data_IF_990044980595
#
_entry.id   IF_990044980595
#
_cell.length_a   1.000
_cell.length_b   1.000
_cell.length_c   1.000
_cell.angle_alpha   90.00
_cell.angle_beta   90.00
_cell.angle_gamma   90.00
#
_symmetry.space_group_name_H-M   'P 1'
#
loop_
_entity.id
_entity.type
_entity.pdbx_description
1 polymer ?
#
# COMPACT_ATOMS: atom_id res chain seq x y z
N UNK A 1 -9.48 16.15 14.56
CA UNK A 1 -8.61 14.93 13.86
C UNK A 1 -9.59 13.81 13.43
N UNK A 2 -9.75 13.10 14.76
CA UNK A 2 -10.39 12.40 14.85
C UNK A 2 -11.64 11.90 14.04
N UNK A 3 -12.85 13.20 14.50
CA UNK A 3 -13.98 13.56 13.68
C UNK A 3 -13.76 13.32 11.98
N UNK A 4 -12.98 14.00 11.21
CA UNK A 4 -12.53 14.17 10.14
C UNK A 4 -12.23 12.93 9.45
N UNK A 5 -11.21 11.98 10.08
CA UNK A 5 -11.02 10.76 9.90
C UNK A 5 -12.31 9.95 9.69
N UNK A 6 -12.83 9.77 10.74
CA UNK A 6 -13.80 9.01 11.15
C UNK A 6 -15.00 9.53 9.72
N UNK A 7 -15.20 10.43 9.58
CA UNK A 7 -16.15 11.07 8.34
C UNK A 7 -15.31 10.64 7.29
N UNK A 8 -14.46 10.72 6.76
CA UNK A 8 -13.67 10.23 5.63
C UNK A 8 -13.84 9.17 5.34
N UNK A 9 -13.53 8.30 6.49
CA UNK A 9 -13.52 6.67 6.46
C UNK A 9 -14.54 6.07 6.12
N UNK A 10 -15.79 6.59 6.93
CA UNK A 10 -17.24 6.35 6.55
C UNK A 10 -17.85 6.66 5.25
N UNK A 11 -17.14 7.20 4.32
CA UNK A 11 -17.40 7.79 3.08
C UNK A 11 -17.04 6.95 2.16
N UNK A 12 -16.10 5.98 2.78
CA UNK A 12 -15.42 5.23 1.67
C UNK A 12 -14.22 6.08 0.98
N UNK A 13 -13.89 7.44 1.31
CA UNK A 13 -13.16 8.31 0.85
C UNK A 13 -11.30 7.14 0.60
N UNK A 14 -10.70 6.68 -0.31
CA UNK A 14 -9.18 6.88 -0.47
C UNK A 14 -8.44 7.86 0.09
N UNK A 15 -8.13 9.38 -0.45
CA UNK A 15 -7.20 10.16 0.16
C UNK A 15 -8.22 11.60 0.46
N UNK A 16 -7.61 11.69 1.67
CA UNK A 16 -8.22 13.31 2.40
C UNK A 16 -7.23 14.46 1.85
N UNK A 17 -7.38 15.50 1.22
CA UNK A 17 -6.83 16.56 0.61
C UNK A 17 -6.77 17.55 1.27
N UNK A 18 -6.21 18.12 2.07
CA UNK A 18 -6.06 19.49 2.83
C UNK A 18 -4.59 20.34 2.69
N UNK A 19 -5.79 21.74 2.20
CA UNK A 19 -5.42 22.91 0.91
C UNK A 19 -5.07 23.77 2.60
N UNK A 20 -3.97 23.97 2.85
CA UNK A 20 -4.25 25.36 4.09
C UNK A 20 -3.69 26.62 3.41
N UNK A 21 -4.11 27.77 3.40
CA UNK A 21 -4.04 29.27 2.39
C UNK A 21 -4.08 29.88 3.75
N UNK A 22 -3.62 31.11 4.07
CA UNK A 22 -3.56 32.21 4.62
C UNK A 22 -4.08 32.18 5.86
N UNK A 23 -5.66 32.07 5.82
CA UNK A 23 -6.65 32.30 6.93
C UNK A 23 -7.57 30.56 7.20
N UNK A 24 -7.92 30.10 5.84
CA UNK A 24 -8.41 28.99 6.39
C UNK A 24 -7.61 27.60 5.04
N UNK A 25 -7.65 26.65 5.62
CA UNK A 25 -7.65 25.16 5.42
C UNK A 25 -8.95 24.84 4.72
N UNK A 26 -8.83 24.13 3.59
CA UNK A 26 -10.11 23.46 2.88
C UNK A 26 -9.34 22.00 2.40
N UNK A 27 -10.95 21.40 2.91
CA UNK A 27 -10.74 19.54 2.64
C UNK A 27 -11.52 19.00 1.30
N UNK A 28 -10.86 18.42 0.92
CA UNK A 28 -11.63 17.93 -0.23
C UNK A 28 -11.15 16.20 0.08
N UNK A 29 -12.11 15.06 -0.04
CA UNK A 29 -12.30 14.06 -0.29
C UNK A 29 -12.11 13.14 -1.32
N UNK A 30 -11.15 12.22 -1.81
CA UNK A 30 -11.33 11.25 -2.80
C UNK A 30 -12.08 9.80 -3.04
N UNK A 31 -13.42 10.40 -3.79
CA UNK A 31 -14.28 9.13 -3.49
C UNK A 31 -14.51 8.81 -5.05
N UNK A 32 -13.84 7.35 -5.07
CA UNK A 32 -14.02 6.68 -6.67
C UNK A 32 -13.44 7.66 -7.14
N UNK A 33 -12.18 7.83 -7.31
CA UNK A 33 -11.29 8.64 -8.04
C UNK A 33 -11.76 10.00 -8.14
N UNK A 34 -12.70 10.88 -7.56
CA UNK A 34 -13.13 12.00 -7.85
C UNK A 34 -12.83 13.20 -6.78
N UNK A 35 -12.27 14.47 -6.33
CA UNK A 35 -12.31 14.87 -5.52
C UNK A 35 -13.06 15.82 -5.23
N UNK A 36 -14.00 15.54 -3.94
CA UNK A 36 -15.17 16.28 -3.61
C UNK A 36 -14.69 17.23 -2.26
N UNK A 37 -15.52 18.67 -2.49
CA UNK A 37 -15.16 19.58 -1.67
C UNK A 37 -16.04 18.82 0.29
N UNK A 38 -15.27 18.77 0.89
CA UNK A 38 -15.85 18.44 2.32
C UNK A 38 -16.03 19.72 3.05
N UNK A 39 -15.15 19.69 3.85
CA UNK A 39 -15.05 20.87 5.47
C UNK A 39 -14.25 21.99 4.76
N UNK A 40 -14.57 22.71 5.51
CA UNK A 40 -13.12 24.20 5.99
C UNK A 40 -12.64 24.14 7.22
N UNK A 41 -11.69 24.87 7.74
CA UNK A 41 -11.70 24.61 9.03
C UNK A 41 -10.37 26.02 9.15
N UNK A 42 -10.05 27.01 10.08
CA UNK A 42 -9.62 27.97 10.11
C UNK A 42 -7.76 27.28 10.25
N UNK A 43 -6.83 28.34 9.17
CA UNK A 43 -5.46 27.67 9.04
C UNK A 43 -4.97 27.24 10.41
N UNK A 44 -4.99 27.93 11.46
CA UNK A 44 -4.41 27.64 13.00
C UNK A 44 -4.48 26.49 13.72
N UNK A 45 -6.18 25.98 13.31
CA UNK A 45 -6.42 24.42 13.86
C UNK A 45 -6.14 23.64 12.70
N UNK A 46 -6.29 23.60 11.41
CA UNK A 46 -5.36 22.42 10.58
C UNK A 46 -3.72 22.74 10.97
N UNK A 47 -3.07 23.78 11.25
CA UNK A 47 -1.63 23.86 12.02
C UNK A 47 -1.45 22.66 13.32
N UNK A 48 -2.13 22.92 14.19
CA UNK A 48 -2.36 22.09 15.27
C UNK A 48 -2.96 20.75 14.85
N UNK A 49 -3.35 20.36 14.10
CA UNK A 49 -4.21 19.45 13.96
C UNK A 49 -2.90 18.35 13.19
N UNK A 50 -2.27 19.29 12.13
CA UNK A 50 -1.60 18.26 11.38
C UNK A 50 -0.07 17.98 12.21
N UNK A 51 0.26 19.17 13.01
CA UNK A 51 1.44 18.77 13.59
C UNK A 51 1.53 17.92 15.14
N UNK A 52 0.06 17.76 15.54
CA UNK A 52 -0.44 16.76 16.53
C UNK A 52 -0.53 15.11 15.60
N UNK A 53 -0.89 15.28 14.65
CA UNK A 53 -0.79 14.11 13.47
C UNK A 53 0.58 13.72 13.51
N UNK A 54 1.10 14.30 13.23
CA UNK A 54 2.11 13.98 12.28
C UNK A 54 3.66 13.59 13.33
N UNK A 55 3.64 14.73 14.96
CA UNK A 55 4.74 14.32 15.84
C UNK A 55 4.46 13.43 16.73
N UNK A 56 3.27 12.96 16.75
CA UNK A 56 2.71 12.06 18.26
C UNK A 56 2.41 10.74 17.14
N UNK A 57 1.74 10.77 16.32
CA UNK A 57 0.71 9.71 15.46
C UNK A 57 1.66 9.03 14.66
N UNK A 58 2.88 9.87 13.78
CA UNK A 58 3.73 9.01 12.61
C UNK A 58 5.44 8.37 13.48
N UNK A 59 5.80 7.17 12.94
CA UNK A 59 6.16 6.65 12.37
C UNK A 59 7.73 7.07 12.42
N UNK A 60 8.11 8.26 12.86
CA UNK A 60 9.08 9.33 12.22
C UNK A 60 9.97 8.90 13.53
N UNK A 61 11.20 9.17 13.00
CA UNK A 61 12.66 9.06 13.75
C UNK A 61 13.27 10.22 14.16
N UNK A 62 13.02 11.23 13.92
CA UNK A 62 14.30 12.23 13.65
C UNK A 62 13.74 13.62 13.31
N UNK A 63 13.02 14.28 13.06
CA UNK A 63 11.92 15.33 12.39
C UNK A 63 11.16 15.67 13.25
N UNK A 64 10.81 16.89 13.91
CA UNK A 64 9.62 17.80 14.39
C UNK A 64 8.57 18.36 13.04
N UNK A 65 7.71 18.01 12.67
CA UNK A 65 6.83 18.58 11.54
C UNK A 65 7.20 20.27 11.50
N UNK A 66 7.19 20.16 9.99
CA UNK A 66 7.85 21.43 9.69
C UNK A 66 6.95 21.64 8.13
N UNK A 67 5.98 22.26 8.21
CA UNK A 67 5.77 22.84 6.73
C UNK A 67 6.15 23.52 5.93
N UNK A 68 7.30 24.40 6.66
CA UNK A 68 8.16 25.09 5.19
C UNK A 68 9.03 24.01 4.14
N UNK A 69 8.79 23.11 4.53
CA UNK A 69 9.67 21.70 3.89
C UNK A 69 8.77 20.32 3.74
N UNK A 70 9.06 19.93 2.48
CA UNK A 70 8.47 19.00 2.41
C UNK A 70 8.44 17.75 3.60
N UNK A 71 7.37 17.13 3.84
CA UNK A 71 7.54 15.89 4.43
C UNK A 71 6.27 14.59 4.54
N UNK A 72 7.13 13.47 4.70
CA UNK A 72 6.26 12.23 4.64
C UNK A 72 6.23 11.64 5.77
N UNK A 73 5.38 10.63 6.01
CA UNK A 73 5.12 9.98 7.34
C UNK A 73 4.13 9.02 6.85
N UNK A 74 4.26 7.48 7.31
CA UNK A 74 3.22 6.54 7.95
C UNK A 74 2.92 6.56 9.20
N UNK A 75 1.68 7.11 9.48
CA UNK A 75 1.22 6.96 10.60
C UNK A 75 0.08 5.98 10.85
N UNK A 76 -0.13 4.95 12.14
CA UNK A 76 -0.81 3.98 12.46
C UNK A 76 -1.74 5.19 13.36
N UNK A 77 -3.15 4.64 12.82
CA UNK A 77 -4.37 5.37 13.60
C UNK A 77 -5.18 4.32 13.70
N UNK A 78 -6.28 4.43 14.86
CA UNK A 78 -7.01 3.01 15.36
C UNK A 78 -8.51 4.18 15.31
N UNK A 79 -9.67 4.02 14.52
CA UNK A 79 -10.92 4.81 14.20
C UNK A 79 -11.58 4.02 14.87
N UNK A 80 -12.83 4.48 15.75
CA UNK A 80 -14.04 3.32 15.91
C UNK A 80 -13.52 1.80 16.45
N UNK A 81 -12.30 1.09 16.85
CA UNK A 81 -11.89 -0.06 16.83
C UNK A 81 -11.36 -0.89 15.91
N UNK A 82 -11.33 0.09 14.44
CA UNK A 82 -10.71 -0.20 13.44
C UNK A 82 -9.44 0.54 12.97
N UNK A 83 -8.48 -0.38 13.03
CA UNK A 83 -6.73 -0.07 12.53
C UNK A 83 -6.75 0.69 11.12
N UNK A 84 -6.28 1.88 10.97
CA UNK A 84 -5.38 2.36 9.46
C UNK A 84 -4.53 2.83 9.40
N UNK A 85 -3.42 2.57 8.60
CA UNK A 85 -2.56 3.25 7.94
C UNK A 85 -2.66 4.71 7.28
N UNK A 86 -2.53 5.64 8.07
CA UNK A 86 -2.48 6.72 6.66
C UNK A 86 -1.15 7.15 6.63
N UNK A 87 -0.91 7.43 5.08
CA UNK A 87 0.30 8.27 4.52
C UNK A 87 0.42 9.37 4.30
N UNK A 88 0.76 10.04 4.86
CA UNK A 88 0.67 10.98 5.16
C UNK A 88 1.84 11.94 4.25
N UNK A 89 1.73 12.85 3.58
CA UNK A 89 2.82 14.07 2.73
C UNK A 89 2.29 14.86 2.47
N UNK A 90 2.83 15.87 2.62
CA UNK A 90 2.83 17.51 2.60
C UNK A 90 4.06 18.11 1.73
N UNK A 91 3.64 19.31 0.74
CA UNK A 91 4.45 19.76 0.08
C UNK A 91 4.23 21.64 0.31
N UNK A 92 5.12 22.45 0.30
CA UNK A 92 4.35 23.78 0.68
C UNK A 92 4.63 24.42 -0.99
N UNK A 93 3.74 25.36 -0.64
CA UNK A 93 2.72 25.90 -2.29
C UNK A 93 3.52 27.49 -1.95
N UNK A 94 4.13 27.51 -3.31
CA UNK A 94 4.86 29.02 -3.38
C UNK A 94 3.39 29.69 -3.91
N UNK A 95 3.60 31.19 -3.62
CA UNK A 95 2.74 31.90 -4.67
C UNK A 95 2.02 32.66 -3.82
N UNK A 96 1.14 32.30 -2.67
CA UNK A 96 -0.04 33.46 -2.09
C UNK A 96 0.10 34.16 -1.09
N UNK A 97 0.78 33.13 0.08
CA UNK A 97 1.30 33.82 1.25
C UNK A 97 2.30 32.83 2.21
N UNK A 98 3.42 33.29 3.16
CA UNK A 98 4.29 32.23 3.75
C UNK A 98 3.50 31.09 4.66
N UNK A 99 3.80 30.20 4.51
CA UNK A 99 3.03 29.06 5.58
C UNK A 99 2.35 28.12 4.42
N UNK A 100 1.87 28.56 3.15
CA UNK A 100 0.83 27.82 2.53
C UNK A 100 1.48 26.71 2.28
N UNK A 101 0.59 25.45 2.42
CA UNK A 101 1.21 24.09 2.02
C UNK A 101 0.04 23.23 1.33
N UNK A 102 -0.04 22.08 0.58
CA UNK A 102 -1.03 20.60 0.17
C UNK A 102 -0.40 19.94 1.19
N UNK A 103 -1.18 19.60 1.84
CA UNK A 103 -1.18 17.94 2.49
C UNK A 103 -2.17 16.80 2.45
N UNK A 104 -1.74 15.46 1.82
CA UNK A 104 -2.45 14.87 1.99
C UNK A 104 -2.23 13.27 2.55
N UNK A 105 -3.50 13.11 3.43
CA UNK A 105 -3.87 11.74 4.16
C UNK A 105 -3.99 10.13 2.97
N UNK A 106 -3.37 9.57 2.56
CA UNK A 106 -4.08 8.19 2.10
C UNK A 106 -4.40 7.58 2.96
N UNK A 107 -5.47 7.16 2.89
CA UNK A 107 -6.28 6.44 3.70
C UNK A 107 -5.84 4.50 3.52
N UNK A 108 -5.56 3.39 4.49
CA UNK A 108 -4.72 2.44 3.89
C UNK A 108 -5.99 1.52 5.32
N UNK A 109 -6.92 0.78 4.64
CA UNK A 109 -7.79 -0.12 5.65
C UNK A 109 -6.50 -1.02 6.50
N UNK A 110 -5.91 -0.74 7.75
CA UNK A 110 -5.02 -1.33 8.82
C UNK A 110 -5.75 -2.79 9.41
N UNK A 111 -6.43 -3.82 8.57
CA UNK A 111 -7.21 -4.87 9.23
C UNK A 111 -6.77 -6.14 8.59
N UNK A 112 -6.32 -6.81 9.43
CA UNK A 112 -6.60 -8.66 8.95
C UNK A 112 -7.77 -8.72 8.80
N UNK A 113 -8.85 -8.51 7.87
CA UNK A 113 -9.97 -9.01 7.82
C UNK A 113 -9.77 -10.42 8.33
N UNK A 114 -10.24 -11.16 9.45
CA UNK A 114 -10.34 -12.38 10.27
C UNK A 114 -11.34 -13.19 8.90
N UNK A 115 -10.02 -13.89 8.14
CA UNK A 115 -10.51 -14.91 7.40
C UNK A 115 -11.91 -14.80 6.62
N UNK A 116 -12.53 -13.75 6.19
CA UNK A 116 -13.39 -14.24 4.77
C UNK A 116 -12.53 -13.92 3.88
N UNK A 117 -12.33 -15.47 3.36
CA UNK A 117 -10.99 -15.38 2.77
C UNK A 117 -12.16 -14.47 1.10
N UNK A 118 -11.58 -13.66 0.85
CA UNK A 118 -12.33 -12.76 -0.28
C UNK A 118 -12.93 -14.13 -1.53
N UNK A 119 -14.02 -13.76 -2.02
CA UNK A 119 -14.45 -15.06 -2.69
C UNK A 119 -13.08 -14.12 -4.22
N UNK A 120 -13.11 -15.06 -4.80
CA UNK A 120 -12.61 -14.08 -6.02
C UNK A 120 -13.91 -13.10 -7.14
N UNK A 121 -15.23 -13.99 -7.00
CA UNK A 121 -15.91 -13.12 -7.31
C UNK A 121 -16.47 -11.99 -6.32
N UNK A 122 -16.09 -11.58 -5.38
CA UNK A 122 -16.07 -9.82 -4.87
C UNK A 122 -15.49 -9.27 -5.33
N UNK A 123 -14.03 -9.76 -6.63
CA UNK A 123 -13.73 -8.68 -7.06
C UNK A 123 -14.03 -8.93 -8.30
N UNK A 124 -15.19 -9.40 -8.63
CA UNK A 124 -15.49 -9.10 -10.15
C UNK A 124 -14.74 -10.00 -11.16
N UNK A 125 -13.97 -11.10 -10.66
CA UNK A 125 -13.96 -12.39 -11.13
C UNK A 125 -14.63 -13.44 -11.32
N UNK A 126 -14.92 -13.88 -12.59
CA UNK A 126 -15.90 -14.91 -13.40
C UNK A 126 -15.87 -16.04 -12.89
N UNK A 127 -16.61 -17.19 -12.52
CA UNK A 127 -16.09 -18.51 -12.18
C UNK A 127 -15.39 -19.11 -13.21
N UNK A 128 -15.26 -18.95 -14.72
CA UNK A 128 -14.20 -19.41 -15.48
C UNK A 128 -12.60 -19.04 -15.34
N UNK A 129 -12.50 -17.41 -14.82
CA UNK A 129 -11.59 -17.00 -15.00
C UNK A 129 -10.60 -17.61 -13.49
N UNK A 130 -11.62 -17.63 -12.37
CA UNK A 130 -11.33 -18.13 -10.96
C UNK A 130 -10.90 -19.47 -11.03
N UNK A 131 -11.33 -20.70 -12.21
CA UNK A 131 -11.24 -21.75 -12.13
C UNK A 131 -9.80 -21.90 -12.86
N UNK A 132 -9.62 -20.90 -14.26
CA UNK A 132 -8.30 -20.75 -14.76
C UNK A 132 -7.17 -20.22 -13.77
N UNK A 133 -7.23 -19.30 -12.94
CA UNK A 133 -6.45 -18.93 -11.92
C UNK A 133 -5.96 -20.13 -10.56
N UNK A 134 -7.38 -20.85 -10.57
CA UNK A 134 -6.74 -21.86 -9.71
C UNK A 134 -6.26 -22.94 -10.22
N UNK A 135 -6.40 -23.17 -11.55
CA UNK A 135 -5.22 -24.25 -12.28
C UNK A 135 -3.88 -23.51 -12.40
N UNK A 136 -3.65 -22.09 -12.78
CA UNK A 136 -2.60 -21.87 -12.93
C UNK A 136 -1.65 -21.62 -10.92
N UNK A 137 -2.19 -21.91 -10.13
CA UNK A 137 -1.74 -22.08 -8.80
C UNK A 137 -1.59 -23.13 -8.78
N UNK A 138 -2.07 -24.21 -9.07
CA UNK A 138 -1.78 -25.34 -8.77
C UNK A 138 -0.15 -26.33 -9.73
N UNK A 139 0.30 -25.29 -10.05
CA UNK A 139 1.39 -25.58 -11.00
C UNK A 139 2.69 -25.69 -9.54
N UNK A 140 3.80 -26.36 -9.21
CA UNK A 140 4.38 -26.72 -8.17
C UNK A 140 5.31 -25.35 -8.20
N UNK A 141 5.26 -24.67 -9.24
CA UNK A 141 6.47 -23.32 -8.61
C UNK A 141 5.95 -22.59 -9.78
N UNK A 142 6.35 -20.99 -9.90
CA UNK A 142 6.45 -20.14 -11.25
C UNK A 142 6.38 -18.72 -10.28
N UNK A 143 6.36 -17.78 -11.77
CA UNK A 143 6.42 -16.50 -11.53
C UNK A 143 4.72 -16.10 -12.02
N UNK A 144 4.13 -15.37 -11.05
CA UNK A 144 2.67 -14.43 -11.09
C UNK A 144 2.85 -13.05 -10.80
N UNK A 145 2.44 -12.56 -12.51
CA UNK A 145 2.47 -10.75 -12.66
C UNK A 145 1.43 -10.49 -12.23
N UNK A 146 0.81 -9.65 -11.55
CA UNK A 146 -0.19 -9.00 -11.81
C UNK A 146 0.25 -7.43 -12.14
N UNK A 147 -0.17 -7.12 -13.86
CA UNK A 147 -0.17 -6.14 -14.21
C UNK A 147 -1.01 -5.04 -14.41
N UNK A 148 -1.16 -3.41 -14.64
CA UNK A 148 -1.79 -2.77 -14.46
C UNK A 148 -1.37 -1.38 -14.17
N UNK A 149 -2.16 0.04 -14.65
CA UNK A 149 -1.83 0.94 -14.31
C UNK A 149 -1.75 1.91 -12.71
N UNK A 150 -1.28 2.82 -12.10
CA UNK A 150 -1.68 3.30 -10.97
C UNK A 150 -3.34 3.04 -9.81
N UNK A 151 -3.31 2.27 -9.56
CA UNK A 151 -5.09 2.38 -8.83
C UNK A 151 -5.81 1.38 -9.70
N UNK A 152 -5.29 0.33 -10.49
CA UNK A 152 -6.11 -0.78 -11.13
C UNK A 152 -5.75 -2.41 -9.95
N UNK A 153 -5.79 -1.80 -8.69
CA UNK A 153 -6.04 -2.95 -7.89
C UNK A 153 -4.79 -3.76 -8.28
N UNK A 154 -3.89 -3.40 -8.23
CA UNK A 154 -2.63 -4.73 -8.36
C UNK A 154 -2.05 -5.38 -6.90
N UNK A 155 -2.07 -4.96 -5.92
CA UNK A 155 -1.93 -5.08 -4.76
C UNK A 155 -2.91 -5.75 -4.27
N UNK A 156 -3.99 -5.41 -4.29
CA UNK A 156 -5.49 -5.70 -3.50
C UNK A 156 -5.70 -7.51 -4.57
N UNK A 157 -5.17 -7.40 -5.63
CA UNK A 157 -4.98 -8.77 -6.28
C UNK A 157 -4.10 -9.76 -5.90
N UNK A 158 -2.68 -9.26 -5.42
CA UNK A 158 -1.81 -9.80 -5.08
C UNK A 158 -2.22 -10.21 -3.32
N UNK A 159 -2.72 -9.54 -2.62
CA UNK A 159 -3.02 -9.49 -1.49
C UNK A 159 -4.29 -11.06 -1.14
N UNK A 160 -5.14 -10.79 -2.13
CA UNK A 160 -5.97 -11.66 -1.99
C UNK A 160 -5.66 -13.52 -2.48
N UNK A 161 -4.67 -13.48 -3.65
CA UNK A 161 -4.03 -14.63 -4.21
C UNK A 161 -3.02 -15.33 -3.19
N UNK A 162 -2.60 -14.11 -2.41
CA UNK A 162 -1.19 -14.70 -1.46
C UNK A 162 -2.30 -15.36 0.02
N UNK A 163 -3.40 -14.46 0.11
CA UNK A 163 -3.97 -15.00 1.51
C UNK A 163 -4.84 -16.54 0.98
N UNK A 164 -5.30 -16.09 -0.04
CA UNK A 164 -5.85 -17.83 -0.98
C UNK A 164 -4.93 -18.59 -0.93
N UNK A 165 -3.99 -18.96 -1.41
CA UNK A 165 -2.52 -19.58 -1.08
C UNK A 165 -2.34 -20.01 0.20
N UNK A 166 -2.26 -19.49 0.86
CA UNK A 166 -1.52 -19.24 2.11
C UNK A 166 -2.83 -20.32 3.05
N UNK A 167 -3.76 -20.31 2.70
CA UNK A 167 -5.19 -20.74 3.19
C UNK A 167 -5.32 -22.24 2.34
N UNK A 168 -5.69 -22.17 1.21
CA UNK A 168 -6.07 -23.71 0.42
C UNK A 168 -5.30 -24.64 -0.05
N UNK A 169 -3.78 -23.68 -0.40
CA UNK A 169 -2.70 -24.98 -0.47
C UNK A 169 -2.11 -25.43 0.52
N UNK A 170 -1.77 -24.25 1.43
CA UNK A 170 -0.66 -24.25 2.87
C UNK A 170 -1.17 -24.82 3.62
N UNK A 171 -2.56 -24.85 3.74
CA UNK A 171 -3.33 -24.98 5.11
C UNK A 171 -2.90 -24.32 6.52
N UNK A 172 -2.81 -23.13 6.14
CA UNK A 172 -2.19 -21.65 6.92
C UNK A 172 -0.63 -22.04 7.73
N UNK A 173 -0.07 -23.10 7.08
CA UNK A 173 1.35 -23.77 7.45
C UNK A 173 2.15 -23.17 6.55
N UNK A 174 1.78 -22.34 5.46
CA UNK A 174 3.53 -22.11 4.33
C UNK A 174 4.25 -21.01 4.81
N UNK A 175 5.60 -20.89 4.56
CA UNK A 175 6.51 -19.92 4.53
C UNK A 175 6.50 -18.50 4.06
N UNK A 176 5.35 -17.61 4.00
CA UNK A 176 4.84 -16.33 3.10
C UNK A 176 5.80 -15.07 3.49
N UNK A 177 6.98 -15.00 2.80
CA UNK A 177 7.43 -13.57 2.63
C UNK A 177 7.26 -12.52 1.56
N UNK A 178 7.29 -11.46 1.97
CA UNK A 178 7.17 -10.11 0.99
C UNK A 178 8.19 -8.92 1.36
N UNK A 179 9.03 -8.87 0.20
CA UNK A 179 9.64 -7.52 0.10
C UNK A 179 8.92 -6.61 -0.76
N UNK A 180 8.56 -5.23 -0.06
CA UNK A 180 7.39 -4.19 -0.40
C UNK A 180 8.44 -2.98 -0.33
N UNK A 181 8.02 -1.66 -0.93
CA UNK A 181 8.35 -0.02 -1.10
C UNK A 181 7.34 0.36 -0.74
N UNK A 182 6.50 0.91 0.03
CA UNK A 182 6.74 0.36 1.32
C UNK A 182 5.47 -0.96 1.84
N UNK A 183 5.07 -1.14 2.52
CA UNK A 183 4.23 -2.56 2.78
C UNK A 183 2.91 -1.80 2.79
N UNK A 184 1.88 -1.94 2.31
CA UNK A 184 0.46 -1.51 1.97
C UNK A 184 -0.54 -2.39 2.84
N UNK A 185 -0.95 -2.92 2.61
CA UNK A 185 -1.49 -3.79 3.37
C UNK A 185 -1.09 -4.85 3.96
N UNK A 186 -1.73 -5.44 5.84
CA UNK A 186 -1.62 -6.76 5.87
C UNK A 186 -2.08 -7.73 5.29
N UNK A 187 -0.91 -8.83 5.21
CA UNK A 187 -1.46 -9.87 4.60
C UNK A 187 -1.48 -11.27 5.34
N UNK A 188 -2.95 -11.82 5.78
CA UNK A 188 -2.83 -12.64 6.58
C UNK A 188 -1.63 -13.82 6.57
N UNK A 189 -0.78 -14.44 7.52
CA UNK A 189 0.24 -15.19 7.46
C UNK A 189 1.36 -14.93 6.93
N UNK A 190 1.53 -13.63 5.72
CA UNK A 190 2.68 -13.35 5.57
C UNK A 190 3.31 -12.47 6.51
N UNK A 191 4.87 -12.99 6.14
CA UNK A 191 6.09 -12.23 6.77
C UNK A 191 6.51 -11.20 5.88
N UNK A 192 5.87 -9.63 6.62
CA UNK A 192 6.45 -8.58 5.33
C UNK A 192 7.58 -7.66 5.55
N UNK A 193 7.83 -7.44 4.85
CA UNK A 193 8.99 -6.14 5.13
C UNK A 193 8.91 -5.49 4.11
N UNK A 194 9.37 -4.30 4.44
CA UNK A 194 9.78 -3.40 3.90
C UNK A 194 11.04 -2.64 2.75
N UNK A 195 11.86 -2.33 1.68
CA UNK A 195 12.86 -1.96 1.88
C UNK A 195 13.44 -0.68 2.10
N UNK A 196 14.22 -0.49 2.55
CA UNK A 196 14.71 1.25 3.09
C UNK A 196 14.90 2.16 1.99
N UNK A 197 15.52 1.28 0.85
CA UNK A 197 15.61 1.95 -0.15
C UNK A 197 15.50 1.20 -1.35
N UNK A 198 14.60 1.54 -2.33
CA UNK A 198 13.93 0.64 -3.19
C UNK A 198 15.02 1.08 -4.34
N UNK A 199 15.34 2.04 -4.54
CA UNK A 199 16.44 2.78 -5.52
C UNK A 199 17.95 2.51 -5.29
N UNK A 200 18.50 1.83 -6.33
CA UNK A 200 19.73 1.18 -6.08
C UNK A 200 19.92 -0.38 -5.16
N UNK A 201 19.03 -1.12 -5.93
CA UNK A 201 18.72 -2.53 -5.77
C UNK A 201 18.74 -3.13 -4.08
N UNK A 202 18.03 -2.22 -3.44
CA UNK A 202 17.85 -3.03 -2.18
C UNK A 202 16.70 -4.20 -2.30
N UNK A 203 15.54 -3.98 -3.89
CA UNK A 203 15.34 -5.44 -4.05
C UNK A 203 15.87 -6.35 -4.14
N UNK A 204 16.97 -6.52 -4.60
CA UNK A 204 18.15 -7.35 -5.54
C UNK A 204 18.47 -7.85 -4.34
N UNK A 205 19.09 -7.12 -3.47
CA UNK A 205 19.77 -7.28 -2.04
C UNK A 205 18.34 -8.47 -0.89
N UNK A 206 16.92 -8.27 -0.78
CA UNK A 206 15.95 -8.54 0.15
C UNK A 206 15.66 -9.37 -0.69
N UNK A 207 15.45 -9.65 -1.63
CA UNK A 207 15.37 -10.59 -2.05
C UNK A 207 16.40 -11.90 -2.00
N UNK A 208 17.56 -12.15 -2.17
CA UNK A 208 18.43 -13.12 -1.60
C UNK A 208 18.34 -13.16 -0.41
N UNK A 209 18.33 -12.46 0.26
CA UNK A 209 18.04 -12.82 1.83
C UNK A 209 16.75 -13.49 2.58
N UNK A 210 15.63 -13.13 1.62
CA UNK A 210 14.40 -13.66 1.85
C UNK A 210 14.59 -15.19 1.37
N UNK A 211 15.31 -15.55 0.06
CA UNK A 211 15.93 -16.72 -0.11
C UNK A 211 16.37 -18.06 1.14
N UNK A 212 17.21 -16.75 1.80
CA UNK A 212 18.08 -17.96 2.91
C UNK A 212 17.03 -17.89 3.99
N UNK A 213 16.08 -17.46 3.91
CA UNK A 213 14.92 -18.33 4.76
C UNK A 213 13.91 -18.85 4.74
N UNK A 214 13.88 -19.97 3.91
CA UNK A 214 13.10 -20.55 3.51
C UNK A 214 11.81 -20.56 3.24
N UNK A 215 11.55 -19.79 2.48
CA UNK A 215 10.23 -19.36 1.75
C UNK A 215 9.51 -20.43 0.53
N UNK A 216 8.67 -20.70 1.01
CA UNK A 216 7.41 -21.35 0.11
C UNK A 216 6.82 -20.54 -1.24
N UNK A 217 6.48 -18.98 -0.54
CA UNK A 217 6.02 -18.27 -1.35
C UNK A 217 7.14 -16.85 -1.33
N UNK A 218 7.14 -16.50 -1.91
CA UNK A 218 8.07 -15.15 -2.24
C UNK A 218 7.44 -13.72 -2.84
N UNK A 219 6.86 -12.94 -2.67
CA UNK A 219 6.43 -11.69 -3.30
C UNK A 219 7.18 -10.50 -3.36
N UNK A 220 7.44 -9.87 -4.24
CA UNK A 220 8.08 -8.32 -4.51
C UNK A 220 7.25 -7.53 -4.96
N UNK A 221 6.67 -6.58 -4.30
CA UNK A 221 5.87 -5.65 -4.65
C UNK A 221 5.83 -4.97 -6.03
N UNK A 222 7.33 -4.78 -6.66
CA UNK A 222 7.36 -4.64 -8.08
C UNK A 222 8.79 -4.50 -8.44
N UNK A 223 8.80 -5.26 -9.53
CA UNK A 223 10.10 -5.11 -10.11
C UNK A 223 10.22 -4.01 -10.76
N UNK A 224 11.21 -3.53 -10.71
CA UNK A 224 11.21 -2.03 -11.70
C UNK A 224 12.95 -2.08 -12.83
N UNK A 225 13.94 -2.79 -12.36
CA UNK A 225 14.96 -3.11 -12.58
C UNK A 225 15.55 -4.59 -12.88
N UNK A 226 16.67 -4.68 -13.88
CA UNK A 226 16.77 -5.71 -14.50
C UNK A 226 17.68 -6.59 -13.45
N UNK A 227 18.49 -6.50 -12.36
CA UNK A 227 19.07 -6.91 -11.13
C UNK A 227 17.95 -7.82 -10.24
N UNK A 228 17.02 -6.78 -9.78
CA UNK A 228 15.74 -7.75 -9.20
C UNK A 228 14.99 -8.43 -9.63
N UNK A 229 15.02 -8.12 -11.19
CA UNK A 229 14.16 -9.45 -12.43
C UNK A 229 14.83 -10.62 -12.44
N UNK A 230 16.49 -10.20 -12.54
CA UNK A 230 17.04 -11.59 -12.38
C UNK A 230 17.51 -12.45 -11.24
N UNK A 231 17.35 -11.67 -10.10
CA UNK A 231 17.40 -12.20 -8.56
C UNK A 231 15.94 -13.23 -8.28
N UNK A 232 14.68 -12.65 -9.15
CA UNK A 232 13.36 -13.13 -9.16
C UNK A 232 13.35 -14.98 -10.28
N UNK A 233 13.68 -14.27 -11.14
CA UNK A 233 14.09 -15.57 -12.18
C UNK A 233 14.46 -16.77 -11.80
N UNK A 234 15.91 -16.60 -11.04
CA UNK A 234 16.89 -17.32 -9.66
C UNK A 234 15.87 -18.14 -8.51
N UNK A 235 14.69 -16.90 -7.91
CA UNK A 235 13.66 -17.77 -7.44
C UNK A 235 13.05 -18.42 -7.54
N UNK A 236 12.47 -18.15 -9.14
CA UNK A 236 11.53 -19.02 -9.40
C UNK A 236 12.15 -20.31 -10.11
N UNK A 237 13.42 -20.28 -10.77
CA UNK A 237 14.41 -21.89 -10.71
C UNK A 237 14.72 -22.32 -9.84
N UNK A 238 14.71 -21.95 -8.65
CA UNK A 238 14.91 -22.66 -7.62
C UNK A 238 13.42 -23.67 -6.64
N UNK A 239 12.84 -23.25 -7.97
CA UNK A 239 11.27 -24.06 -7.39
C UNK A 239 10.23 -23.06 -6.80
N UNK A 240 10.28 -22.17 -6.35
CA UNK A 240 9.79 -21.15 -5.38
C UNK A 240 8.29 -20.43 -6.17
N UNK A 241 7.63 -19.88 -5.72
CA UNK A 241 6.16 -19.49 -6.29
C UNK A 241 6.91 -17.49 -6.17
N UNK A 242 6.88 -17.27 -6.92
CA UNK A 242 7.00 -15.59 -6.62
C UNK A 242 6.05 -14.80 -7.24
N UNK A 243 6.10 -14.26 -6.47
CA UNK A 243 4.48 -13.14 -6.60
C UNK A 243 5.13 -11.27 -7.29
N UNK A 244 4.77 -11.06 -8.08
CA UNK A 244 5.05 -9.80 -8.21
C UNK A 244 4.38 -8.88 -9.14
N UNK A 245 4.41 -7.24 -9.19
CA UNK A 245 3.73 -6.72 -10.10
C UNK A 245 4.35 -5.52 -10.70
N UNK A 246 4.02 -5.47 -11.88
CA UNK A 246 4.39 -4.49 -13.16
C UNK A 246 3.78 -3.29 -13.78
N UNK A 247 4.23 -2.15 -14.20
CA UNK A 247 3.62 -1.42 -14.44
C UNK A 247 3.19 -1.38 -16.49
N UNK A 248 2.62 -2.09 -16.65
CA UNK A 248 1.96 -2.58 -18.30
C UNK A 248 0.51 -1.74 -18.63
N UNK A 249 0.53 -1.85 -19.88
CA UNK A 249 -0.29 -1.16 -20.54
C UNK A 249 -1.33 -2.06 -21.44
N UNK A 250 -0.80 -3.35 -21.36
CA UNK A 250 -1.36 -4.55 -21.66
C UNK A 250 -0.30 -5.76 -21.24
N UNK A 251 -1.16 -6.94 -21.29
CA UNK A 251 -0.35 -8.42 -21.14
C UNK A 251 0.97 -9.29 -22.08
N UNK A 252 0.68 -8.61 -23.42
CA UNK A 252 1.41 -8.90 -24.36
C UNK A 252 2.44 -7.85 -24.50
N UNK A 253 2.68 -6.77 -23.82
CA UNK A 253 3.61 -5.77 -24.20
C UNK A 253 4.41 -5.45 -22.82
N UNK A 254 4.67 -6.57 -22.40
CA UNK A 254 5.58 -7.02 -21.28
C UNK A 254 7.12 -6.56 -21.15
#
# INVERSE_FOLDING_TARGET
LEDLLTHATSLGASDVHITRREAIATVELRINGVLIPDEQMLSTRCDEMVFVLYNVQASTKETTWNRSVPQSANILYTLAGKKYRFRYAHFPIFGETEGCYHAVLRIIPSGVRKSSLIDLREMGISDAEALDMRRMLSNPYGAYLVSGTTGSGKSTTLKVLMEWMQHYRYDDKGSFLTIEDPVEYQIAGARQSSVLDADDGGFHIAIKSALRRDPDVLMVGEIRDPISANALSGAVESGHYCFTTVHAGNIVTL
#
